data_IF_563776500972
#
_entry.id   IF_563776500972
#
_cell.length_a   1.000
_cell.length_b   1.000
_cell.length_c   1.000
_cell.angle_alpha   90.00
_cell.angle_beta   90.00
_cell.angle_gamma   90.00
#
_symmetry.space_group_name_H-M   'P 1'
#
loop_
_entity.id
_entity.type
_entity.pdbx_description
1 polymer ?
#
# COMPACT_ATOMS: atom_id res chain seq x y z
N UNK A 1 -65.30 24.70 60.54
CA UNK A 1 -64.40 24.40 60.75
C UNK A 1 -63.51 23.09 59.94
N UNK A 2 -62.54 23.59 59.30
CA UNK A 2 -62.12 22.70 58.23
C UNK A 2 -61.11 21.45 58.59
N UNK A 3 -61.63 20.82 57.49
CA UNK A 3 -61.20 19.49 57.35
C UNK A 3 -59.62 19.84 56.48
N UNK A 4 -58.46 18.97 56.63
CA UNK A 4 -57.04 18.99 56.22
C UNK A 4 -57.08 18.06 55.15
N UNK A 5 -57.12 17.75 53.59
CA UNK A 5 -56.61 16.86 53.10
C UNK A 5 -55.23 16.49 53.06
N UNK A 6 -54.85 15.70 53.01
CA UNK A 6 -53.42 15.58 52.70
C UNK A 6 -53.59 14.99 51.39
N UNK A 7 -52.37 15.31 50.64
CA UNK A 7 -51.71 15.39 49.26
C UNK A 7 -50.80 14.85 49.34
N UNK A 8 -50.87 13.30 49.03
CA UNK A 8 -49.18 12.64 48.73
C UNK A 8 -48.79 12.86 47.30
N UNK A 9 -47.73 13.44 47.13
CA UNK A 9 -46.36 13.56 46.34
C UNK A 9 -46.12 12.67 45.81
N UNK A 10 -46.53 11.57 44.30
CA UNK A 10 -45.88 10.78 43.88
C UNK A 10 -44.73 11.00 43.89
N UNK A 11 -43.73 10.95 44.04
CA UNK A 11 -41.82 10.89 43.49
C UNK A 11 -42.03 10.05 42.41
N UNK A 12 -42.16 10.23 41.09
CA UNK A 12 -41.65 9.83 39.81
C UNK A 12 -40.11 9.99 40.03
N UNK A 13 -39.48 8.87 39.94
CA UNK A 13 -37.99 8.73 39.96
C UNK A 13 -37.86 9.00 38.14
N UNK A 14 -37.23 9.27 37.78
CA UNK A 14 -36.63 9.57 36.34
C UNK A 14 -35.07 7.92 36.09
N UNK A 15 -36.24 6.96 35.69
CA UNK A 15 -35.19 6.02 35.56
C UNK A 15 -33.47 6.38 34.64
N UNK A 16 -32.67 6.96 35.02
CA UNK A 16 -31.84 7.38 34.45
C UNK A 16 -31.84 6.01 33.56
N UNK A 17 -31.97 5.45 32.71
CA UNK A 17 -30.91 4.44 31.90
C UNK A 17 -29.41 5.04 31.51
N UNK A 18 -28.90 4.75 32.30
CA UNK A 18 -27.47 5.04 31.46
C UNK A 18 -27.18 4.25 30.11
N UNK A 19 -27.51 4.85 29.19
CA UNK A 19 -26.98 4.74 27.91
C UNK A 19 -25.57 4.33 28.07
N UNK A 20 -24.95 2.82 28.69
CA UNK A 20 -23.71 2.39 28.33
C UNK A 20 -23.35 3.33 27.04
N UNK A 21 -22.86 4.11 26.56
CA UNK A 21 -22.24 4.54 25.01
C UNK A 21 -21.55 2.89 24.92
N UNK A 22 -21.61 2.05 24.06
CA UNK A 22 -21.49 0.86 23.73
C UNK A 22 -20.82 1.48 22.27
N UNK A 23 -20.93 2.84 21.91
CA UNK A 23 -19.78 3.10 20.87
C UNK A 23 -18.46 3.93 21.58
N UNK A 24 -17.59 2.93 21.76
CA UNK A 24 -16.19 3.51 22.13
C UNK A 24 -15.16 4.44 20.52
N UNK A 25 -14.68 5.44 21.11
CA UNK A 25 -14.00 5.97 19.99
C UNK A 25 -12.82 4.97 19.91
N UNK A 26 -12.45 4.68 18.14
CA UNK A 26 -11.42 3.69 17.62
C UNK A 26 -10.54 4.61 17.90
N UNK A 27 -9.69 3.85 18.86
CA UNK A 27 -8.17 3.90 19.34
C UNK A 27 -7.08 2.74 18.72
N UNK A 28 -5.82 2.80 18.89
CA UNK A 28 -5.17 1.98 18.26
C UNK A 28 -4.60 1.75 19.87
N UNK A 29 -4.30 0.35 20.54
CA UNK A 29 -3.92 0.14 21.74
C UNK A 29 -3.96 -1.55 21.70
N UNK A 30 -2.65 -2.05 21.13
CA UNK A 30 -3.02 -3.76 20.82
C UNK A 30 -2.94 -4.36 22.53
N UNK A 31 -3.43 -5.76 22.85
CA UNK A 31 -2.73 -6.21 23.83
C UNK A 31 -1.37 -6.88 23.73
N UNK A 32 -0.98 -7.01 25.15
CA UNK A 32 0.70 -7.60 25.17
C UNK A 32 -0.28 -9.07 24.58
N UNK A 33 0.63 -10.35 24.29
CA UNK A 33 0.30 -11.38 23.65
C UNK A 33 -1.13 -11.75 22.93
N UNK A 34 -1.59 -10.64 21.72
CA UNK A 34 -2.27 -10.56 20.97
C UNK A 34 -1.52 -11.21 19.69
N UNK A 35 -2.49 -12.19 18.94
CA UNK A 35 -2.09 -12.59 17.51
C UNK A 35 -3.19 -11.88 16.61
N UNK A 36 -2.63 -11.31 15.41
CA UNK A 36 -3.61 -11.10 14.15
C UNK A 36 -3.22 -11.17 12.95
N UNK A 37 -3.80 -12.18 12.42
CA UNK A 37 -3.60 -12.38 11.12
C UNK A 37 -4.24 -11.13 9.62
N UNK A 38 -3.53 -10.74 9.32
CA UNK A 38 -4.01 -9.66 8.28
C UNK A 38 -3.85 -10.08 7.04
N UNK A 39 -4.55 -10.22 5.94
CA UNK A 39 -4.31 -10.63 4.76
C UNK A 39 -4.58 -9.38 3.82
N UNK A 40 -3.86 -8.31 2.69
CA UNK A 40 -4.04 -7.54 1.74
C UNK A 40 -3.75 -7.74 1.16
N UNK A 41 -4.92 -7.75 0.19
CA UNK A 41 -5.16 -7.74 -1.94
C UNK A 41 -5.55 -6.86 -2.28
N UNK A 42 -4.57 -6.52 -3.24
CA UNK A 42 -4.73 -5.21 -4.11
C UNK A 42 -4.85 -6.14 -5.36
N UNK A 43 -6.06 -5.42 -6.17
CA UNK A 43 -6.30 -5.25 -7.38
C UNK A 43 -6.10 -4.09 -8.39
N UNK A 44 -5.58 -4.24 -9.16
CA UNK A 44 -5.38 -2.88 -10.33
C UNK A 44 -5.73 -3.20 -11.79
N UNK A 45 -6.30 -2.59 -12.34
CA UNK A 45 -6.54 -3.13 -13.88
C UNK A 45 -6.71 -1.50 -14.70
N UNK A 46 -5.47 -0.91 -15.18
CA UNK A 46 -4.43 -0.21 -15.99
C UNK A 46 -4.19 -0.21 -17.74
N UNK A 47 -4.73 1.06 -17.98
CA UNK A 47 -4.56 0.53 -19.34
C UNK A 47 -3.73 1.87 -19.99
N UNK A 48 -3.29 1.80 -21.49
CA UNK A 48 -2.21 3.00 -21.53
C UNK A 48 -3.06 3.73 -22.51
N UNK A 49 -3.22 5.15 -22.22
CA UNK A 49 -4.11 6.28 -22.64
C UNK A 49 -3.59 6.45 -24.14
N UNK A 50 -1.83 7.01 -23.41
CA UNK A 50 -1.08 8.28 -24.34
C UNK A 50 -0.34 7.55 -24.32
N UNK A 51 0.99 7.43 -25.33
CA UNK A 51 2.43 7.38 -25.41
C UNK A 51 3.32 8.58 -26.44
N UNK A 52 3.86 9.23 -25.66
CA UNK A 52 4.62 10.27 -27.08
C UNK A 52 6.17 9.54 -26.70
N UNK A 53 7.07 9.49 -28.08
CA UNK A 53 8.07 8.77 -28.12
C UNK A 53 8.76 9.77 -29.03
N UNK A 54 10.26 10.82 -28.96
CA UNK A 54 10.89 11.43 -29.87
C UNK A 54 12.14 10.79 -30.07
N UNK A 55 12.57 10.44 -31.15
CA UNK A 55 13.90 10.08 -31.55
C UNK A 55 14.47 11.26 -32.44
N UNK A 56 15.83 11.23 -31.43
CA UNK A 56 16.95 12.53 -32.11
C UNK A 56 15.66 13.84 -32.42
N UNK A 57 14.51 14.00 -32.01
CA UNK A 57 14.07 15.51 -31.98
C UNK A 57 12.67 14.95 -33.45
N UNK A 58 12.76 14.26 -33.91
CA UNK A 58 11.54 13.36 -34.30
C UNK A 58 10.14 12.72 -33.09
N UNK A 59 8.90 12.95 -33.53
CA UNK A 59 8.43 12.47 -33.32
C UNK A 59 8.00 10.61 -33.73
N UNK A 60 7.83 9.84 -32.94
CA UNK A 60 7.61 8.65 -33.83
C UNK A 60 6.37 7.80 -33.54
N UNK A 61 5.84 8.55 -32.51
CA UNK A 61 4.69 8.07 -31.39
C UNK A 61 3.38 7.42 -32.13
N UNK A 62 3.17 8.13 -33.55
CA UNK A 62 2.27 7.31 -34.60
C UNK A 62 2.50 6.73 -35.47
N UNK A 63 4.23 6.07 -35.17
CA UNK A 63 4.73 4.91 -36.08
C UNK A 63 4.19 3.42 -34.93
N UNK A 64 4.13 3.50 -33.83
CA UNK A 64 3.94 2.67 -32.74
C UNK A 64 2.66 2.67 -32.34
N UNK A 65 1.78 3.58 -32.50
CA UNK A 65 0.34 2.44 -32.39
C UNK A 65 0.18 1.87 -31.06
N UNK A 66 0.87 2.08 -30.37
CA UNK A 66 0.94 0.83 -28.74
C UNK A 66 -0.34 1.15 -28.20
N UNK A 67 -0.84 -0.27 -27.97
CA UNK A 67 -1.86 -0.13 -27.10
C UNK A 67 -1.49 -1.27 -26.17
N UNK A 68 -2.12 -1.11 -24.54
CA UNK A 68 -1.32 -1.90 -23.19
C UNK A 68 -2.41 -1.89 -22.25
N UNK A 69 -2.59 -2.83 -21.68
CA UNK A 69 -3.64 -3.47 -20.81
C UNK A 69 -2.94 -4.15 -19.74
N UNK A 70 -2.98 -3.55 -18.75
CA UNK A 70 -2.43 -4.37 -17.50
C UNK A 70 -3.22 -4.48 -16.34
N UNK A 71 -3.62 -6.20 -15.61
CA UNK A 71 -3.86 -6.29 -14.58
C UNK A 71 -2.86 -7.13 -13.80
N UNK A 72 -3.05 -6.55 -12.54
CA UNK A 72 -2.09 -6.89 -11.46
C UNK A 72 -3.05 -7.05 -10.64
N UNK A 73 -2.61 -8.67 -9.35
CA UNK A 73 -2.97 -8.52 -8.32
C UNK A 73 -1.77 -9.31 -7.31
N UNK A 74 -1.84 -8.38 -6.08
CA UNK A 74 -0.87 -8.27 -4.97
C UNK A 74 -1.64 -8.83 -3.89
N UNK A 75 -1.03 -10.00 -3.11
CA UNK A 75 -0.96 -10.40 -1.62
C UNK A 75 0.17 -10.61 -0.73
N UNK A 76 -0.44 -9.87 0.19
CA UNK A 76 0.65 -9.77 1.57
C UNK A 76 -0.18 -10.17 2.73
N UNK A 77 -0.09 -11.52 3.16
CA UNK A 77 -0.43 -12.26 4.29
C UNK A 77 0.59 -12.18 5.46
N UNK A 78 0.50 -11.74 6.63
CA UNK A 78 1.28 -11.72 7.56
C UNK A 78 0.61 -12.75 8.90
N UNK A 79 1.15 -12.79 10.05
CA UNK A 79 0.80 -13.21 11.07
C UNK A 79 1.75 -12.37 12.10
N UNK A 80 1.22 -11.18 13.29
CA UNK A 80 1.54 -10.61 13.81
C UNK A 80 1.51 -11.18 15.55
N UNK A 81 2.31 -10.92 15.52
CA UNK A 81 2.57 -11.62 17.52
C UNK A 81 3.02 -10.22 17.72
N UNK A 82 1.98 -9.68 19.44
CA UNK A 82 2.07 -8.30 20.00
C UNK A 82 3.11 -8.74 21.17
N UNK A 83 4.14 -9.16 20.88
CA UNK A 83 5.19 -10.21 22.11
C UNK A 83 5.19 -8.85 23.48
N UNK A 84 5.41 -7.63 23.13
CA UNK A 84 5.28 -6.64 24.18
C UNK A 84 4.76 -5.65 23.79
N UNK A 85 3.94 -4.82 24.12
CA UNK A 85 3.20 -3.86 24.30
C UNK A 85 3.69 -2.57 25.48
N UNK A 86 4.04 -1.11 24.96
CA UNK A 86 4.33 -0.26 26.08
C UNK A 86 3.99 1.08 25.22
N UNK A 87 3.11 2.32 25.89
CA UNK A 87 3.15 3.23 25.55
C UNK A 87 2.13 3.03 24.62
N UNK A 88 0.80 2.48 24.52
CA UNK A 88 0.19 2.20 23.21
C UNK A 88 0.39 1.51 21.84
N UNK A 89 2.03 1.43 21.72
CA UNK A 89 2.15 0.59 21.04
C UNK A 89 2.76 -0.31 20.95
N UNK A 90 3.53 -1.09 19.82
CA UNK A 90 4.43 -2.51 20.35
C UNK A 90 6.27 -1.91 20.87
N UNK A 91 6.06 -2.56 21.87
CA UNK A 91 7.59 -3.08 21.90
C UNK A 91 8.65 -3.51 21.16
N UNK A 92 7.83 -4.71 21.15
CA UNK A 92 7.96 -5.76 20.34
C UNK A 92 7.07 -6.32 19.60
N UNK A 93 7.37 -6.56 18.27
CA UNK A 93 6.30 -7.03 17.05
C UNK A 93 7.19 -8.60 16.18
N UNK A 94 6.54 -9.39 16.51
CA UNK A 94 6.76 -10.15 15.80
C UNK A 94 6.32 -10.56 14.59
N UNK A 95 6.87 -11.01 13.07
CA UNK A 95 6.30 -10.86 12.16
C UNK A 95 6.37 -12.60 11.19
N UNK A 96 5.34 -12.80 11.10
CA UNK A 96 5.65 -14.00 9.97
C UNK A 96 4.74 -13.70 8.94
N UNK A 97 5.77 -13.33 7.86
CA UNK A 97 5.43 -13.50 6.25
C UNK A 97 4.54 -14.75 5.63
N UNK A 98 3.34 -15.11 5.83
CA UNK A 98 2.47 -16.23 5.75
C UNK A 98 2.59 -15.97 3.95
N UNK A 99 2.20 -15.25 3.17
CA UNK A 99 2.44 -15.47 2.10
C UNK A 99 2.57 -14.10 1.31
N UNK A 100 3.86 -13.90 0.13
CA UNK A 100 3.88 -12.42 -0.50
C UNK A 100 4.16 -13.03 -1.85
N UNK A 101 3.17 -12.53 -2.51
CA UNK A 101 2.71 -12.60 -3.96
C UNK A 101 2.37 -11.64 -5.10
N UNK A 102 2.86 -12.16 -6.22
CA UNK A 102 2.18 -10.76 -7.24
C UNK A 102 1.76 -11.91 -8.41
N UNK A 103 0.67 -11.16 -9.15
CA UNK A 103 0.48 -11.88 -10.35
C UNK A 103 0.03 -10.78 -11.48
N UNK A 104 0.70 -10.32 -12.60
CA UNK A 104 0.13 -9.35 -13.45
C UNK A 104 0.21 -10.01 -14.89
N UNK A 105 -1.00 -9.79 -15.54
CA UNK A 105 -1.27 -10.13 -17.00
C UNK A 105 -0.96 -8.69 -17.46
N UNK A 106 -0.14 -8.72 -18.60
CA UNK A 106 0.17 -7.59 -19.84
C UNK A 106 -0.49 -8.59 -21.00
N UNK A 107 -0.79 -7.10 -21.87
CA UNK A 107 -1.93 -7.49 -23.27
C UNK A 107 -1.20 -6.36 -23.79
N UNK A 108 -0.62 -6.43 -25.22
CA UNK A 108 -0.27 -5.24 -25.57
C UNK A 108 -0.32 -5.22 -27.19
N UNK A 109 -0.73 -4.65 -27.78
CA UNK A 109 -0.43 -4.34 -29.15
C UNK A 109 0.18 -3.86 -30.08
N UNK A 110 1.24 -4.10 -30.68
CA UNK A 110 1.62 -3.22 -31.70
C UNK A 110 1.74 -3.25 -33.30
N UNK A 111 1.90 -2.77 -34.28
CA UNK A 111 1.80 -3.20 -35.67
C UNK A 111 3.15 -3.73 -36.00
N UNK A 112 4.21 -3.27 -35.73
CA UNK A 112 5.73 -3.44 -35.91
C UNK A 112 5.94 -4.95 -35.38
N UNK A 113 5.97 -5.42 -34.07
CA UNK A 113 6.34 -6.29 -33.44
C UNK A 113 4.99 -7.50 -33.84
N UNK A 114 3.74 -7.48 -33.63
CA UNK A 114 2.63 -8.13 -33.26
C UNK A 114 2.00 -7.86 -32.42
N UNK A 115 0.96 -8.94 -31.72
CA UNK A 115 0.57 -9.02 -30.40
C UNK A 115 1.02 -9.56 -29.12
N UNK A 116 1.44 -9.38 -28.00
CA UNK A 116 2.14 -9.81 -26.86
C UNK A 116 0.95 -10.05 -25.82
N UNK A 117 0.98 -10.95 -25.22
CA UNK A 117 0.22 -11.66 -24.11
C UNK A 117 1.27 -12.32 -23.24
N UNK A 118 1.15 -11.81 -21.87
CA UNK A 118 2.25 -12.45 -20.82
C UNK A 118 1.44 -12.57 -19.81
N UNK A 119 1.42 -13.24 -19.34
CA UNK A 119 1.15 -13.77 -17.44
C UNK A 119 3.03 -13.81 -16.47
N UNK A 120 2.55 -12.98 -15.51
CA UNK A 120 3.66 -12.98 -14.46
C UNK A 120 3.48 -13.51 -13.61
N UNK A 121 4.37 -14.00 -12.56
CA UNK A 121 4.04 -14.08 -11.17
C UNK A 121 5.42 -14.00 -10.55
N UNK A 122 4.83 -13.49 -9.38
CA UNK A 122 6.37 -13.17 -8.37
C UNK A 122 6.06 -13.40 -7.13
N UNK A 123 7.24 -13.79 -6.47
CA UNK A 123 7.10 -14.13 -4.83
C UNK A 123 8.45 -13.84 -4.35
N UNK A 124 8.84 -13.44 -2.90
CA UNK A 124 9.46 -13.39 -1.99
C UNK A 124 9.78 -14.79 -1.13
N UNK A 125 11.63 -14.37 -1.08
CA UNK A 125 11.99 -15.16 -0.09
C UNK A 125 11.95 -15.04 1.54
N UNK A 126 11.04 -13.74 1.74
CA UNK A 126 10.94 -13.61 2.88
C UNK A 126 9.41 -14.33 3.52
N UNK A 127 9.02 -14.94 2.43
CA UNK A 127 7.52 -15.86 2.32
C UNK A 127 7.86 -17.01 3.25
N UNK A 128 7.32 -17.50 4.37
CA UNK A 128 7.58 -18.41 5.94
C UNK A 128 8.40 -17.85 6.56
N UNK A 129 9.20 -16.85 6.65
CA UNK A 129 10.38 -16.57 7.52
C UNK A 129 9.28 -15.47 8.77
N UNK A 130 10.43 -15.97 9.27
CA UNK A 130 9.86 -14.41 10.89
C UNK A 130 10.72 -13.41 11.62
N UNK A 131 10.21 -12.13 11.12
CA UNK A 131 10.82 -11.13 11.52
C UNK A 131 10.37 -10.54 12.80
N UNK A 132 11.63 -9.94 13.51
CA UNK A 132 11.08 -9.16 14.53
C UNK A 132 11.52 -7.88 14.62
N UNK A 133 10.43 -7.14 14.84
CA UNK A 133 10.58 -5.61 14.87
C UNK A 133 10.75 -4.76 16.58
N UNK A 134 11.75 -4.41 17.49
CA UNK A 134 11.87 -3.93 18.41
C UNK A 134 12.04 -2.28 18.96
N UNK A 135 11.16 -1.85 18.76
CA UNK A 135 11.15 -0.81 18.76
C UNK A 135 12.52 -0.07 20.34
N UNK A 136 12.74 1.24 19.65
CA UNK A 136 14.37 1.70 20.33
C UNK A 136 14.25 2.86 20.91
N UNK A 137 14.26 3.39 21.52
CA UNK A 137 13.39 4.51 22.60
C UNK A 137 15.12 5.43 22.15
N UNK A 138 16.09 5.49 21.48
CA UNK A 138 17.04 6.15 21.62
C UNK A 138 17.37 6.54 20.09
N UNK A 139 16.87 5.50 19.52
CA UNK A 139 16.41 5.81 17.51
C UNK A 139 14.91 6.69 16.96
N UNK A 140 13.88 6.41 17.91
CA UNK A 140 12.93 6.58 17.74
C UNK A 140 12.11 5.50 16.66
N UNK A 141 12.94 4.81 16.46
CA UNK A 141 12.44 3.97 15.24
C UNK A 141 12.57 2.23 15.70
N UNK A 142 12.13 1.74 14.72
CA UNK A 142 12.13 -0.01 15.03
C UNK A 142 13.49 -0.62 14.17
N UNK A 143 14.36 -1.18 15.52
CA UNK A 143 15.37 -2.25 14.78
C UNK A 143 14.76 -3.49 14.46
N UNK A 144 14.94 -3.68 12.99
CA UNK A 144 14.90 -4.95 12.66
C UNK A 144 15.50 -6.06 12.71
N UNK A 145 15.28 -7.48 12.73
CA UNK A 145 15.69 -9.19 12.45
C UNK A 145 15.33 -9.99 12.32
N UNK A 146 15.77 -11.10 11.72
CA UNK A 146 15.01 -11.88 11.85
C UNK A 146 14.86 -12.75 12.93
N UNK A 147 13.86 -13.69 13.09
CA UNK A 147 13.43 -14.14 14.66
C UNK A 147 14.59 -15.73 15.15
N UNK A 148 14.93 -15.68 15.88
CA UNK A 148 15.64 -17.04 16.43
C UNK A 148 15.96 -18.30 15.84
N UNK A 149 16.63 -18.53 14.91
CA UNK A 149 16.32 -19.73 14.44
C UNK A 149 16.30 -19.43 13.25
N UNK A 150 15.99 -18.17 12.49
CA UNK A 150 16.34 -18.05 10.86
C UNK A 150 17.82 -17.51 10.43
N UNK A 151 17.96 -17.78 9.70
CA UNK A 151 19.19 -17.24 8.19
C UNK A 151 19.34 -16.93 7.54
N UNK A 152 17.79 -16.08 7.56
CA UNK A 152 17.58 -15.62 6.15
C UNK A 152 18.29 -14.42 5.58
N UNK A 153 18.09 -14.06 3.88
CA UNK A 153 19.08 -12.75 3.49
C UNK A 153 18.87 -11.24 4.47
N UNK A 154 19.63 -10.58 4.86
CA UNK A 154 19.93 -9.57 5.92
C UNK A 154 19.73 -8.32 4.61
N UNK A 155 19.18 -8.22 3.65
CA UNK A 155 19.19 -7.29 2.82
C UNK A 155 17.60 -7.02 2.67
N UNK A 156 17.05 -8.38 2.73
CA UNK A 156 15.55 -8.31 2.41
C UNK A 156 14.74 -7.51 3.92
N UNK A 157 15.91 -7.08 4.85
CA UNK A 157 15.16 -6.27 5.91
C UNK A 157 15.02 -5.21 5.83
N UNK A 158 16.11 -4.63 4.59
CA UNK A 158 16.20 -3.15 4.48
C UNK A 158 14.53 -2.62 3.76
N UNK A 159 14.15 -1.64 4.45
CA UNK A 159 13.17 -0.91 3.63
C UNK A 159 11.73 -1.51 4.59
N UNK A 160 11.58 -2.90 5.46
CA UNK A 160 10.62 -3.37 5.94
C UNK A 160 10.13 -2.28 7.08
N UNK A 161 8.15 -2.27 7.08
CA UNK A 161 7.88 -1.18 7.68
C UNK A 161 7.20 -2.27 9.01
N UNK A 162 7.08 -1.75 10.24
CA UNK A 162 6.29 -2.50 10.84
C UNK A 162 4.59 -1.77 11.05
N UNK A 163 4.38 -1.10 10.43
CA UNK A 163 3.14 -0.56 10.40
C UNK A 163 2.41 -1.19 9.73
N UNK A 164 1.38 -2.11 9.77
CA UNK A 164 0.32 -2.78 8.93
C UNK A 164 -1.56 -2.63 9.73
N UNK A 165 -1.13 -1.88 10.59
CA UNK A 165 -2.26 -2.04 11.44
C UNK A 165 -3.64 -0.67 11.01
N UNK A 166 -2.84 0.31 9.83
CA UNK A 166 -3.60 1.31 9.59
C UNK A 166 -3.57 2.39 10.86
N UNK A 167 -2.59 2.58 11.80
CA UNK A 167 -3.07 3.77 13.29
C UNK A 167 -3.08 4.90 12.12
N UNK A 168 -2.58 4.70 11.67
CA UNK A 168 -2.56 6.71 11.10
C UNK A 168 -3.78 7.04 10.43
N UNK A 169 -4.59 6.31 10.35
CA UNK A 169 -6.00 6.35 9.64
C UNK A 169 -6.97 6.51 10.69
N UNK A 170 -6.27 6.45 12.38
CA UNK A 170 -7.01 6.35 13.54
C UNK A 170 -7.22 8.17 13.83
N UNK A 171 -8.30 8.51 14.53
CA UNK A 171 -8.07 9.72 14.89
C UNK A 171 -7.70 10.02 16.34
N UNK A 172 -6.39 11.44 16.62
CA UNK A 172 -5.82 12.02 16.95
C UNK A 172 -6.69 12.06 18.46
N UNK A 173 -7.66 12.57 18.55
CA UNK A 173 -8.65 12.60 20.08
C UNK A 173 -9.80 11.78 19.61
N UNK A 174 -10.82 12.08 21.42
CA UNK A 174 -11.90 10.77 21.27
C UNK A 174 -12.63 11.48 20.01
N UNK A 175 -13.38 10.77 19.03
CA UNK A 175 -14.62 11.00 17.97
C UNK A 175 -15.92 10.25 18.58
N UNK A 176 -17.02 11.17 18.55
CA UNK A 176 -18.19 10.29 18.91
C UNK A 176 -18.72 10.05 16.74
N UNK A 177 -19.92 9.48 16.28
CA UNK A 177 -20.67 9.16 15.23
C UNK A 177 -20.90 10.35 14.61
N UNK A 178 -20.40 10.63 13.73
CA UNK A 178 -20.87 11.45 12.58
C UNK A 178 -19.44 12.55 13.00
N UNK A 179 -18.61 12.04 13.48
CA UNK A 179 -17.26 13.23 13.79
C UNK A 179 -16.40 12.92 12.42
N UNK A 180 -15.41 13.86 11.87
CA UNK A 180 -14.91 13.86 11.01
C UNK A 180 -13.63 14.70 11.02
N UNK A 181 -12.35 13.42 10.88
CA UNK A 181 -10.79 14.16 10.61
C UNK A 181 -10.30 14.40 9.68
N UNK A 182 -9.09 14.75 9.45
CA UNK A 182 -8.11 14.99 8.33
C UNK A 182 -6.82 13.64 8.76
N UNK A 183 -6.93 13.17 7.61
CA UNK A 183 -6.16 11.89 7.52
C UNK A 183 -4.56 12.51 7.04
N UNK A 184 -3.13 12.17 7.54
CA UNK A 184 -2.16 12.27 6.43
C UNK A 184 -2.32 11.69 5.62
N UNK A 185 -2.50 12.18 4.11
CA UNK A 185 -1.59 11.41 2.62
C UNK A 185 -1.00 10.17 2.88
N UNK A 186 0.24 10.30 4.07
CA UNK A 186 1.54 8.93 3.69
C UNK A 186 0.93 8.01 4.86
N UNK A 187 -0.49 8.07 5.10
CA UNK A 187 -1.04 6.57 5.72
C UNK A 187 -1.16 6.17 4.75
N UNK A 188 -1.42 6.49 3.29
CA UNK A 188 -1.49 5.34 2.38
C UNK A 188 -0.54 4.72 1.75
N UNK A 189 0.81 4.81 2.65
CA UNK A 189 1.42 3.95 2.17
C UNK A 189 1.46 2.71 2.92
N UNK A 190 0.87 2.64 4.22
CA UNK A 190 1.00 1.27 4.57
C UNK A 190 -0.38 0.54 3.81
N UNK A 191 -1.60 1.12 3.14
CA UNK A 191 -2.44 0.31 2.48
C UNK A 191 -1.92 -0.04 1.05
N UNK A 192 -0.86 0.96 -0.17
CA UNK A 192 -0.48 0.86 -1.26
C UNK A 192 0.66 -0.47 -0.99
N UNK A 193 1.68 -0.59 0.22
CA UNK A 193 2.88 -1.12 0.60
C UNK A 193 2.77 -2.17 1.98
N UNK A 194 1.34 -2.59 1.95
CA UNK A 194 1.32 -3.29 3.21
C UNK A 194 2.70 -4.14 3.72
N UNK A 195 3.85 -3.36 4.84
CA UNK A 195 4.89 -4.17 5.17
C UNK A 195 6.14 -3.71 4.50
N UNK A 196 6.19 -2.30 3.57
CA UNK A 196 7.16 -1.77 3.07
C UNK A 196 7.74 -2.49 1.88
N UNK A 197 9.25 -2.64 1.91
CA UNK A 197 10.16 -3.09 0.46
C UNK A 197 9.50 -5.01 1.52
N UNK A 198 9.00 -5.43 0.51
CA UNK A 198 8.94 -7.40 0.85
C UNK A 198 9.64 -7.79 0.09
N UNK A 199 10.26 -7.30 -1.02
CA UNK A 199 11.52 -7.80 -1.92
C UNK A 199 10.49 -9.23 -2.76
N UNK A 200 9.82 -8.61 -3.38
CA UNK A 200 8.62 -9.62 -4.09
C UNK A 200 9.19 -9.62 -5.57
N UNK A 201 9.92 -10.52 -5.76
CA UNK A 201 10.20 -10.47 -7.65
C UNK A 201 9.59 -11.34 -8.27
N UNK A 202 9.65 -11.18 -9.47
CA UNK A 202 8.82 -11.74 -10.45
C UNK A 202 9.66 -12.65 -10.63
N UNK A 203 9.07 -14.31 -11.57
CA UNK A 203 9.54 -15.21 -11.69
C UNK A 203 10.79 -15.23 -12.91
N UNK A 204 11.93 -15.79 -12.90
CA UNK A 204 12.77 -15.78 -13.71
C UNK A 204 12.99 -15.43 -15.03
N UNK A 205 11.77 -16.02 -15.87
CA UNK A 205 10.90 -16.26 -16.93
C UNK A 205 10.40 -14.83 -17.59
N UNK A 206 9.83 -13.98 -16.09
CA UNK A 206 9.74 -12.37 -16.54
C UNK A 206 10.70 -11.45 -16.81
N UNK A 207 11.70 -11.70 -16.02
CA UNK A 207 12.61 -10.63 -16.09
C UNK A 207 13.25 -10.59 -17.19
N UNK A 208 13.25 -11.80 -18.14
CA UNK A 208 14.40 -11.52 -19.13
C UNK A 208 13.80 -11.08 -20.66
N UNK A 209 12.20 -10.59 -20.15
CA UNK A 209 11.25 -9.80 -21.41
C UNK A 209 11.62 -8.65 -21.70
N UNK A 210 12.42 -7.90 -21.22
CA UNK A 210 13.02 -6.27 -21.28
C UNK A 210 12.19 -5.67 -21.01
N UNK A 211 10.59 -5.70 -20.46
CA UNK A 211 9.91 -4.70 -20.06
C UNK A 211 10.61 -4.58 -18.80
N UNK A 212 11.58 -3.59 -18.18
CA UNK A 212 12.39 -3.82 -17.17
C UNK A 212 11.25 -4.02 -16.13
N UNK A 213 11.52 -4.40 -14.59
CA UNK A 213 11.23 -5.13 -13.42
C UNK A 213 10.06 -4.13 -13.00
N UNK A 214 10.07 -3.21 -13.54
CA UNK A 214 9.14 -1.81 -12.64
C UNK A 214 7.31 -2.53 -13.16
N UNK A 215 7.75 -3.62 -12.70
CA UNK A 215 5.78 -4.22 -12.79
C UNK A 215 5.66 -3.48 -11.28
N UNK A 216 4.37 -3.59 -11.25
CA UNK A 216 3.59 -3.11 -10.08
C UNK A 216 3.60 -3.76 -8.63
N UNK A 217 4.29 -5.02 -8.71
CA UNK A 217 5.37 -5.68 -7.80
C UNK A 217 6.10 -5.06 -6.92
N UNK A 218 6.44 -3.81 -7.23
CA UNK A 218 7.60 -2.94 -6.08
C UNK A 218 7.24 -1.64 -6.31
N UNK A 219 6.20 -1.01 -6.21
CA UNK A 219 6.12 0.13 -6.36
C UNK A 219 5.84 0.51 -5.42
N UNK A 220 6.08 0.19 -4.18
CA UNK A 220 6.12 0.36 -2.82
C UNK A 220 7.23 1.14 -2.31
N UNK A 221 8.24 0.44 -3.04
CA UNK A 221 9.74 0.41 -2.79
C UNK A 221 9.90 2.38 -3.57
N UNK A 222 9.15 2.52 -4.14
CA UNK A 222 9.48 3.80 -5.02
C UNK A 222 8.48 4.89 -4.84
N UNK A 223 7.34 4.80 -3.59
CA UNK A 223 6.31 5.50 -3.30
C UNK A 223 7.14 6.44 -2.28
N UNK A 224 7.66 7.62 -2.89
CA UNK A 224 7.83 9.27 -2.29
C UNK A 224 6.58 9.36 -1.52
N UNK A 225 6.85 10.39 -0.58
CA UNK A 225 5.77 11.16 0.65
C UNK A 225 4.39 11.48 -0.61
N UNK A 226 3.60 11.19 0.06
CA UNK A 226 2.18 11.39 -0.92
C UNK A 226 1.14 12.56 -0.50
N UNK A 227 1.26 13.61 -1.46
CA UNK A 227 0.38 14.75 -0.88
C UNK A 227 -0.92 14.53 -1.59
N UNK A 228 -1.68 15.98 -0.64
CA UNK A 228 -3.20 15.35 -1.22
C UNK A 228 -4.59 15.43 -0.27
N UNK A 229 -5.52 15.03 -0.09
CA UNK A 229 -6.75 15.16 1.20
C UNK A 229 -6.98 13.70 1.83
N UNK A 230 -6.90 13.63 2.87
CA UNK A 230 -7.83 12.54 3.09
C UNK A 230 -8.52 12.83 4.44
N UNK A 231 -9.93 12.41 4.00
CA UNK A 231 -10.72 12.83 5.22
C UNK A 231 -11.33 11.40 5.69
N UNK A 232 -11.31 11.16 7.24
CA UNK A 232 -11.96 9.83 7.24
C UNK A 232 -13.09 10.72 8.75
N UNK A 233 -13.89 9.24 8.65
CA UNK A 233 -15.27 9.80 9.34
C UNK A 233 -15.81 8.54 9.79
N UNK A 234 -15.90 8.74 11.23
CA UNK A 234 -16.73 7.70 12.21
C UNK A 234 -17.84 7.54 11.57
N UNK A 235 -18.58 6.67 11.16
CA UNK A 235 -20.00 6.69 10.80
C UNK A 235 -21.15 5.78 11.41
N UNK A 236 -20.48 4.88 12.53
CA UNK A 236 -21.17 4.29 13.42
C UNK A 236 -20.63 2.87 13.87
N UNK A 237 -21.36 2.68 14.82
CA UNK A 237 -21.00 1.07 15.41
C UNK A 237 -21.49 0.24 15.13
N UNK A 238 -20.91 -1.54 14.31
CA UNK A 238 -21.99 -2.22 14.19
C UNK A 238 -21.61 -3.68 14.49
N UNK A 239 -21.90 -4.71 14.58
CA UNK A 239 -21.97 -6.13 14.80
C UNK A 239 -21.80 -6.72 13.62
N UNK A 240 -19.96 -7.54 13.66
CA UNK A 240 -19.69 -8.19 12.53
C UNK A 240 -19.58 -9.31 12.88
N UNK A 241 -20.32 -10.21 13.10
CA UNK A 241 -20.61 -11.48 14.05
C UNK A 241 -21.04 -11.19 15.84
N UNK A 242 -19.98 -11.69 16.08
CA UNK A 242 -19.55 -11.77 18.24
C UNK A 242 -18.98 -10.21 18.44
N UNK A 243 -17.82 -9.62 17.24
CA UNK A 243 -17.16 -8.65 17.22
C UNK A 243 -18.08 -7.11 16.85
N UNK A 244 -17.97 -6.18 17.98
CA UNK A 244 -18.39 -4.41 17.66
C UNK A 244 -17.44 -3.70 16.82
N UNK A 245 -17.33 -3.32 15.65
CA UNK A 245 -16.47 -2.96 14.82
C UNK A 245 -16.82 -1.38 14.47
N UNK A 246 -16.00 -0.22 14.82
CA UNK A 246 -16.45 0.96 14.24
C UNK A 246 -16.27 1.01 12.87
N UNK A 247 -17.20 1.46 12.14
CA UNK A 247 -17.37 1.77 10.72
C UNK A 247 -16.31 3.77 10.54
N UNK A 248 -15.86 3.00 9.68
CA UNK A 248 -14.64 4.48 9.55
C UNK A 248 -14.49 4.80 7.99
N UNK A 249 -15.82 5.89 7.45
CA UNK A 249 -15.49 6.17 5.70
C UNK A 249 -14.78 6.94 5.70
N UNK A 250 -13.96 6.35 4.37
CA UNK A 250 -12.71 7.28 3.84
C UNK A 250 -13.01 7.59 2.49
N UNK A 251 -12.43 9.02 2.12
CA UNK A 251 -12.54 9.74 1.58
C UNK A 251 -10.75 9.88 1.01
N UNK A 252 -10.32 9.73 -0.16
CA UNK A 252 -9.16 9.70 -0.66
C UNK A 252 -8.82 10.56 -1.96
N UNK A 253 -7.90 11.34 -1.66
CA UNK A 253 -7.62 12.09 -2.79
C UNK A 253 -6.16 12.42 -2.76
N UNK A 254 -5.21 11.38 -3.24
CA UNK A 254 -3.48 11.60 -3.02
C UNK A 254 -2.96 11.31 -4.38
N UNK A 255 -1.63 11.85 -4.55
CA UNK A 255 -0.75 11.86 -5.49
C UNK A 255 0.95 11.68 -4.68
N UNK A 256 1.55 11.34 -5.65
CA UNK A 256 2.64 10.91 -5.49
C UNK A 256 4.01 10.82 -6.39
N UNK A 257 4.91 11.75 -6.58
CA UNK A 257 5.78 11.77 -7.30
C UNK A 257 7.42 11.52 -7.02
N UNK A 258 7.96 10.76 -8.00
CA UNK A 258 9.39 10.13 -7.56
C UNK A 258 10.35 10.60 -8.72
N UNK A 259 11.77 10.73 -8.68
CA UNK A 259 12.82 10.75 -9.50
C UNK A 259 13.34 9.06 -9.04
N UNK A 260 13.63 8.36 -10.15
CA UNK A 260 14.04 7.11 -9.72
C UNK A 260 14.73 7.20 -10.98
N UNK A 261 15.95 8.14 -11.30
CA UNK A 261 17.52 8.01 -12.60
C UNK A 261 18.28 7.54 -11.59
N UNK A 262 18.38 7.93 -10.19
CA UNK A 262 19.39 6.86 -9.59
C UNK A 262 19.33 5.18 -9.82
N UNK A 263 17.99 4.92 -9.78
CA UNK A 263 17.70 3.61 -9.61
C UNK A 263 17.90 2.81 -10.85
N UNK A 264 17.55 3.66 -12.06
CA UNK A 264 17.33 2.98 -13.28
C UNK A 264 18.91 3.11 -13.61
N UNK A 265 19.72 3.95 -13.52
CA UNK A 265 21.30 4.21 -13.78
C UNK A 265 21.40 2.68 -13.20
N UNK A 266 21.67 2.46 -11.63
CA UNK A 266 22.15 1.19 -11.02
C UNK A 266 21.81 -0.01 -11.70
N UNK A 267 20.17 -0.14 -12.00
CA UNK A 267 19.74 -1.19 -12.62
C UNK A 267 21.02 -1.83 -13.81
N UNK A 268 20.68 -0.43 -14.99
CA UNK A 268 21.46 -0.79 -16.11
C UNK A 268 22.83 -0.74 -15.95
N UNK A 269 23.52 -0.52 -14.56
CA UNK A 269 24.83 -0.76 -14.54
C UNK A 269 25.45 -1.97 -14.36
N UNK A 270 23.88 -2.80 -13.37
CA UNK A 270 24.27 -4.21 -13.02
C UNK A 270 23.52 -5.27 -13.97
N UNK A 271 22.92 -4.57 -15.26
CA UNK A 271 22.20 -5.16 -16.55
C UNK A 271 23.13 -6.13 -17.14
N UNK A 272 22.99 -7.74 -17.44
CA UNK A 272 24.24 -8.35 -17.72
C UNK A 272 23.85 -8.02 -19.73
N UNK A 273 24.12 -7.30 -19.93
CA UNK A 273 24.54 -6.82 -21.39
C UNK A 273 24.66 -7.74 -21.98
N UNK A 274 23.87 -8.63 -23.78
CA UNK A 274 24.46 -9.53 -24.01
C UNK A 274 25.94 -9.99 -25.01
N UNK A 275 26.52 -10.60 -24.74
CA UNK A 275 27.91 -10.67 -25.37
C UNK A 275 28.10 -10.16 -27.08
N UNK A 276 28.84 -8.88 -27.02
CA UNK A 276 28.92 -8.69 -28.28
C UNK A 276 28.24 -7.27 -28.76
N UNK A 277 27.54 -6.59 -28.25
CA UNK A 277 26.71 -5.32 -28.38
C UNK A 277 27.58 -4.35 -27.23
N UNK A 278 28.29 -3.60 -27.84
CA UNK A 278 29.08 -2.25 -27.50
C UNK A 278 27.71 -1.54 -27.63
N UNK A 279 26.87 -1.61 -26.55
CA UNK A 279 25.91 -0.36 -26.40
C UNK A 279 26.00 0.18 -24.74
N UNK A 280 26.41 1.46 -24.95
CA UNK A 280 25.97 2.44 -24.41
C UNK A 280 25.40 3.02 -23.89
N UNK A 281 24.35 2.89 -22.91
CA UNK A 281 22.84 3.61 -22.35
C UNK A 281 23.21 4.87 -21.33
N UNK A 282 22.70 6.00 -21.64
CA UNK A 282 22.69 7.03 -20.29
C UNK A 282 21.43 7.12 -19.85
N UNK A 283 21.54 7.34 -18.58
CA UNK A 283 19.91 7.68 -18.46
C UNK A 283 19.83 9.03 -17.70
N UNK A 284 19.31 10.11 -18.73
CA UNK A 284 19.36 11.72 -17.71
C UNK A 284 18.41 11.84 -16.57
N UNK A 285 16.92 11.09 -17.70
CA UNK A 285 15.66 11.10 -16.24
C UNK A 285 14.96 10.04 -15.96
N UNK A 286 14.49 9.56 -14.87
CA UNK A 286 13.55 8.68 -14.94
C UNK A 286 12.23 9.11 -14.16
N UNK A 287 11.08 10.34 -14.06
CA UNK A 287 10.28 10.15 -13.51
C UNK A 287 9.06 9.41 -13.48
N UNK A 288 8.64 8.94 -12.39
CA UNK A 288 6.96 9.28 -12.24
C UNK A 288 5.85 9.30 -11.34
N UNK A 289 4.97 9.55 -11.41
CA UNK A 289 3.80 10.11 -11.03
C UNK A 289 2.46 9.26 -10.96
N UNK A 290 2.12 9.40 -9.74
CA UNK A 290 0.86 8.53 -9.24
C UNK A 290 -0.32 9.41 -8.77
N UNK A 291 -1.76 9.04 -8.61
CA UNK A 291 -2.63 9.59 -8.18
C UNK A 291 -3.57 8.69 -8.28
N UNK A 292 -4.52 8.75 -6.89
CA UNK A 292 -5.01 7.65 -6.84
C UNK A 292 -6.75 8.53 -6.06
N UNK A 293 -8.00 8.68 -6.61
CA UNK A 293 -8.87 8.69 -5.92
C UNK A 293 -9.84 8.11 -5.84
N UNK A 294 -10.72 7.96 -4.29
CA UNK A 294 -10.92 6.40 -4.41
C UNK A 294 -12.09 6.87 -2.87
N UNK A 295 -12.79 6.04 -2.75
CA UNK A 295 -13.64 5.89 -1.12
C UNK A 295 -13.67 4.18 -0.58
N UNK A 296 -14.00 4.57 0.22
CA UNK A 296 -13.80 3.12 0.84
C UNK A 296 -14.61 3.03 2.30
N UNK A 297 -14.09 1.80 3.40
CA UNK A 297 -14.59 1.61 4.74
C UNK A 297 -13.12 0.89 5.63
N UNK A 298 -13.07 1.46 6.60
CA UNK A 298 -12.05 1.13 7.72
C UNK A 298 -12.85 0.21 8.29
N UNK A 299 -12.83 -1.22 8.49
CA UNK A 299 -13.39 -1.57 10.03
C UNK A 299 -12.69 -2.01 11.41
N UNK A 300 -13.04 -1.62 12.66
CA UNK A 300 -11.68 -1.10 13.28
C UNK A 300 -12.56 -2.22 14.59
N UNK A 301 -12.00 -3.00 14.84
CA UNK A 301 -12.20 -3.97 16.25
C UNK A 301 -12.45 -3.03 17.75
N UNK A 302 -13.59 -2.85 18.05
CA UNK A 302 -13.74 -1.77 19.22
C UNK A 302 -12.95 -2.80 20.55
N UNK A 303 -13.06 -4.03 20.75
CA UNK A 303 -13.09 -4.57 21.79
C UNK A 303 -11.43 -5.45 22.09
N UNK A 304 -10.56 -5.69 20.98
CA UNK A 304 -9.43 -5.79 20.63
C UNK A 304 -8.62 -4.42 20.15
N UNK A 305 -9.19 -3.25 19.80
CA UNK A 305 -8.25 -1.97 19.42
C UNK A 305 -7.49 -2.56 18.54
N UNK A 306 -7.84 -3.03 17.35
CA UNK A 306 -6.63 -3.75 16.09
C UNK A 306 -7.67 -3.65 15.05
N UNK A 307 -7.35 -3.20 14.00
CA UNK A 307 -8.04 -3.01 12.56
C UNK A 307 -8.82 -4.56 12.45
N UNK A 308 -10.30 -4.74 11.96
CA UNK A 308 -10.83 -5.45 11.44
C UNK A 308 -10.89 -5.81 10.00
N UNK A 309 -10.39 -4.70 9.21
CA UNK A 309 -10.87 -5.01 7.47
C UNK A 309 -10.82 -3.50 7.33
N UNK A 310 -10.29 -3.43 5.98
CA UNK A 310 -10.56 -2.81 4.95
C UNK A 310 -11.21 -2.99 3.77
N UNK A 311 -11.77 -1.85 2.93
CA UNK A 311 -12.08 -1.93 1.30
C UNK A 311 -12.07 -0.31 1.15
N UNK A 312 -11.28 -0.70 -0.09
CA UNK A 312 -11.00 1.00 -0.37
C UNK A 312 -10.77 0.50 -2.63
N UNK A 313 -11.60 1.52 -2.79
CA UNK A 313 -11.84 1.59 -4.49
C UNK A 313 -11.39 2.67 -4.87
N UNK A 314 -11.18 3.12 -5.81
CA UNK A 314 -10.48 4.13 -6.73
C UNK A 314 -10.22 4.16 -7.77
N UNK A 315 -10.14 5.01 -8.72
CA UNK A 315 -9.56 5.38 -9.83
C UNK A 315 -8.07 6.15 -9.70
N UNK A 316 -7.27 5.18 -10.64
CA UNK A 316 -5.59 5.91 -10.56
C UNK A 316 -5.36 6.25 -11.58
N UNK A 317 -4.31 7.35 -11.45
CA UNK A 317 -3.87 7.72 -13.01
C UNK A 317 -2.14 7.85 -12.59
N UNK A 318 -1.29 6.75 -13.78
CA UNK A 318 0.06 6.96 -13.52
C UNK A 318 0.88 7.71 -14.92
N UNK A 319 1.49 8.58 -14.68
CA UNK A 319 2.74 8.92 -15.82
C UNK A 319 3.97 8.46 -15.03
N UNK A 320 4.94 8.19 -16.35
CA UNK A 320 6.02 7.87 -16.51
C UNK A 320 6.71 8.84 -17.60
N UNK A 321 7.43 9.23 -17.54
CA UNK A 321 9.09 10.10 -18.09
C UNK A 321 9.72 9.96 -18.07
N UNK A 322 10.68 9.69 -19.60
CA UNK A 322 12.40 8.97 -19.76
C UNK A 322 12.79 9.67 -20.43
N UNK A 323 14.09 10.13 -19.91
CA UNK A 323 15.44 10.70 -21.18
C UNK A 323 16.53 10.03 -21.20
N UNK A 324 16.76 9.67 -22.20
CA UNK A 324 17.83 8.45 -22.00
C UNK A 324 18.63 8.56 -23.49
N UNK A 325 19.79 8.37 -23.32
CA UNK A 325 20.86 8.27 -24.57
C UNK A 325 21.56 7.19 -25.09
N UNK A 326 21.05 6.71 -26.18
CA UNK A 326 21.99 5.11 -26.60
C UNK A 326 23.31 5.68 -27.69
N UNK A 327 24.19 4.96 -27.16
CA UNK A 327 25.52 4.63 -27.75
C UNK A 327 25.82 3.63 -28.87
N UNK A 328 25.74 3.43 -29.73
CA UNK A 328 25.73 2.41 -30.46
C UNK A 328 26.63 2.28 -31.74
N UNK A 329 27.86 2.16 -31.98
CA UNK A 329 28.85 1.79 -32.40
C UNK A 329 29.22 3.19 -32.99
N UNK A 330 28.80 4.14 -32.20
CA UNK A 330 29.65 5.88 -32.06
C UNK A 330 28.43 6.12 -32.72
N UNK A 331 27.02 6.11 -33.10
CA UNK A 331 25.74 7.10 -33.74
C UNK A 331 25.12 7.05 -32.12
N UNK A 332 25.31 8.23 -31.54
CA UNK A 332 24.49 9.10 -30.53
C UNK A 332 22.59 8.78 -31.14
N UNK A 333 21.67 8.29 -30.12
CA UNK A 333 20.57 8.39 -30.43
C UNK A 333 20.01 8.78 -29.10
N UNK A 334 19.34 10.24 -28.70
CA UNK A 334 18.90 10.66 -28.04
C UNK A 334 17.15 9.93 -27.64
N UNK A 335 16.74 9.85 -26.74
CA UNK A 335 15.07 9.18 -26.83
C UNK A 335 14.45 9.61 -25.77
N UNK A 336 13.21 10.63 -26.00
CA UNK A 336 12.62 10.94 -24.76
C UNK A 336 11.49 10.24 -24.86
N UNK A 337 10.46 9.77 -23.79
CA UNK A 337 9.48 8.78 -23.62
C UNK A 337 8.77 9.30 -22.98
N UNK A 338 7.33 9.92 -22.68
CA UNK A 338 6.49 9.76 -21.88
C UNK A 338 5.22 9.21 -22.43
N UNK A 339 4.80 8.21 -20.91
CA UNK A 339 3.21 7.17 -21.09
C UNK A 339 2.25 7.73 -19.92
N UNK A 340 1.00 7.59 -20.21
CA UNK A 340 0.26 8.23 -19.22
C UNK A 340 -0.86 6.90 -19.01
N UNK A 341 -1.29 6.43 -18.28
CA UNK A 341 -1.91 5.31 -17.80
C UNK A 341 -2.83 5.89 -16.81
N UNK A 342 -4.24 4.97 -17.48
CA UNK A 342 -5.01 5.30 -16.07
C UNK A 342 -6.06 3.98 -16.04
N UNK A 343 -6.72 3.70 -14.81
CA UNK A 343 -7.46 2.74 -14.44
C UNK A 343 -7.80 2.51 -13.06
N UNK A 344 -8.43 1.36 -12.74
CA UNK A 344 -9.01 1.15 -11.32
C UNK A 344 -8.02 0.71 -10.57
N UNK A 345 -7.84 0.37 -9.18
CA UNK A 345 -7.74 -0.21 -8.07
C UNK A 345 -8.65 -0.49 -7.29
N UNK A 346 -8.70 -1.76 -6.79
CA UNK A 346 -9.55 -2.13 -5.08
C UNK A 346 -8.60 -2.69 -4.43
N UNK A 347 -8.31 -2.73 -2.73
CA UNK A 347 -7.48 -2.96 -1.82
C UNK A 347 -8.55 -3.51 -0.41
N UNK A 348 -8.05 -4.93 -0.72
CA UNK A 348 -9.13 -5.17 0.54
C UNK A 348 -7.83 -5.72 1.78
N UNK A 349 -8.22 -5.15 2.96
CA UNK A 349 -7.20 -5.86 3.77
C UNK A 349 -8.63 -6.36 4.65
N UNK A 350 -8.43 -7.96 5.33
CA UNK A 350 -9.10 -8.97 6.07
C UNK A 350 -8.52 -9.46 7.06
N UNK A 351 -9.09 -9.69 8.38
CA UNK A 351 -8.23 -9.68 9.46
C UNK A 351 -8.95 -11.24 9.97
N UNK A 352 -8.16 -12.18 10.63
CA UNK A 352 -8.35 -13.57 11.13
C UNK A 352 -7.46 -14.14 12.16
N UNK A 353 -8.33 -15.05 13.19
CA UNK A 353 -7.43 -15.49 14.06
C UNK A 353 -6.46 -16.57 14.04
#
# INVERSE_FOLDING_TARGET
MHKRNLLSTALIVPALFALEVFGGSPIYSPQEGATLTKRFESTAEITLDDMTMVVNGQDMSGMLNLEMDTSATIVTQVTDHYAAVSSGRPAKLERTFDTLSSKTHVSSTNPMTGDMDVDMEGSSDLEGESVVFQWNDDDGAYAVKYAEGSDGDSDLLEGLDEDMDLELFLPSETVSEGDEWEVSPNAMRAVFAPGGATGIEAEENAANMGMGGTGPSNFGEFLEDFDGAITAKFKEVREEGDTHVAVIELSVECSSAADMTEWMQDMLENADMPEGMDVEMTVDSFDLEFSFEGEGELLWDLDENLPFGLNLSGDVEQAIDTSMVINAGGMEQAMEQSMSFSGTQTIQMTTGE
#
